data_IF_808967129001
#
_entry.id   IF_808967129001
#
_cell.length_a   1.000
_cell.length_b   1.000
_cell.length_c   1.000
_cell.angle_alpha   90.00
_cell.angle_beta   90.00
_cell.angle_gamma   90.00
#
_symmetry.space_group_name_H-M   'P 1'
#
loop_
_entity.id
_entity.type
_entity.pdbx_description
1 polymer ?
#
# COMPACT_ATOMS: atom_id res chain seq x y z
N UNK A 1 -51.57 -10.15 -66.08
CA UNK A 1 -51.44 -9.39 -64.74
C UNK A 1 -51.67 -9.52 -63.03
N UNK A 2 -52.81 -10.53 -63.24
CA UNK A 2 -52.84 -11.12 -61.64
C UNK A 2 -51.45 -12.10 -61.22
N UNK A 3 -50.92 -12.82 -61.98
CA UNK A 3 -49.83 -14.19 -61.88
C UNK A 3 -48.69 -12.60 -61.47
N UNK A 4 -48.13 -12.20 -62.47
CA UNK A 4 -47.20 -10.95 -61.91
C UNK A 4 -47.54 -9.87 -60.77
N UNK A 5 -48.70 -10.10 -60.20
CA UNK A 5 -48.99 -9.20 -59.28
C UNK A 5 -48.48 -10.15 -58.02
N UNK A 6 -48.84 -11.23 -58.27
CA UNK A 6 -48.62 -11.89 -57.19
C UNK A 6 -47.41 -12.57 -56.72
N UNK A 7 -46.58 -12.24 -57.90
CA UNK A 7 -45.17 -13.00 -57.62
C UNK A 7 -44.16 -11.37 -57.06
N UNK A 8 -44.57 -9.95 -56.98
CA UNK A 8 -43.66 -8.98 -56.57
C UNK A 8 -44.71 -8.55 -55.30
N UNK A 9 -45.92 -9.35 -55.02
CA UNK A 9 -46.35 -9.33 -53.56
C UNK A 9 -45.53 -10.44 -52.48
N UNK A 10 -45.26 -11.88 -53.29
CA UNK A 10 -44.21 -12.65 -52.78
C UNK A 10 -42.83 -12.28 -52.49
N UNK A 11 -42.25 -11.92 -53.73
CA UNK A 11 -40.53 -11.62 -53.34
C UNK A 11 -40.67 -9.97 -52.51
N UNK A 12 -42.06 -9.31 -52.26
CA UNK A 12 -41.67 -7.92 -51.23
C UNK A 12 -41.95 -8.65 -50.05
N UNK A 13 -42.87 -9.48 -49.75
CA UNK A 13 -42.98 -9.89 -48.10
C UNK A 13 -41.69 -11.01 -47.68
N UNK A 14 -41.13 -11.40 -48.80
CA UNK A 14 -39.65 -12.52 -48.44
C UNK A 14 -38.84 -11.53 -48.18
N UNK A 15 -38.39 -10.17 -49.36
CA UNK A 15 -37.15 -9.54 -48.92
C UNK A 15 -37.76 -8.56 -47.61
N UNK A 16 -38.95 -8.48 -47.04
CA UNK A 16 -39.20 -7.62 -45.52
C UNK A 16 -38.60 -8.39 -44.70
N UNK A 17 -39.17 -9.88 -44.58
CA UNK A 17 -38.88 -10.88 -43.94
C UNK A 17 -37.22 -11.12 -44.00
N UNK A 18 -36.58 -11.32 -44.64
CA UNK A 18 -35.54 -11.64 -44.44
C UNK A 18 -34.38 -9.93 -44.15
N UNK A 19 -34.84 -9.49 -44.70
CA UNK A 19 -34.94 -7.95 -43.90
C UNK A 19 -34.32 -7.77 -42.46
N UNK A 20 -35.76 -8.16 -41.66
CA UNK A 20 -36.08 -8.08 -40.70
C UNK A 20 -35.15 -9.02 -39.79
N UNK A 21 -34.91 -10.56 -40.34
CA UNK A 21 -33.80 -11.33 -39.84
C UNK A 21 -32.52 -10.82 -39.84
N UNK A 22 -31.93 -10.12 -40.59
CA UNK A 22 -31.08 -9.78 -40.89
C UNK A 22 -30.33 -8.55 -40.01
N UNK A 23 -31.47 -7.58 -39.30
CA UNK A 23 -31.27 -6.94 -38.82
C UNK A 23 -31.26 -7.11 -37.45
N UNK A 24 -32.35 -8.11 -37.02
CA UNK A 24 -31.82 -8.64 -35.52
C UNK A 24 -30.93 -9.44 -35.55
N UNK A 25 -30.43 -10.20 -36.14
CA UNK A 25 -29.15 -10.78 -35.93
C UNK A 25 -28.17 -9.61 -35.71
N UNK A 26 -28.07 -8.96 -36.89
CA UNK A 26 -27.02 -7.62 -36.49
C UNK A 26 -26.83 -7.11 -34.81
N UNK A 27 -28.15 -6.71 -35.07
CA UNK A 27 -28.06 -6.00 -33.38
C UNK A 27 -28.44 -6.83 -32.45
N UNK A 28 -28.21 -8.15 -32.50
CA UNK A 28 -27.93 -9.18 -31.54
C UNK A 28 -26.35 -9.02 -31.08
N UNK A 29 -25.49 -9.45 -32.54
CA UNK A 29 -24.02 -9.48 -33.21
C UNK A 29 -23.45 -8.51 -32.08
N UNK A 30 -23.95 -6.99 -32.27
CA UNK A 30 -23.59 -6.09 -31.98
C UNK A 30 -23.58 -5.86 -30.06
N UNK A 31 -24.45 -6.32 -29.97
CA UNK A 31 -24.57 -6.35 -28.33
C UNK A 31 -24.24 -7.22 -27.84
N UNK A 32 -23.57 -8.36 -28.07
CA UNK A 32 -22.83 -9.17 -28.15
C UNK A 32 -21.24 -8.63 -27.78
N UNK A 33 -21.13 -8.54 -28.72
CA UNK A 33 -19.94 -7.74 -29.59
C UNK A 33 -19.48 -6.89 -28.46
N UNK A 34 -20.19 -5.24 -28.34
CA UNK A 34 -20.10 -4.96 -27.53
C UNK A 34 -20.11 -5.08 -25.67
N UNK A 35 -20.85 -6.10 -25.50
CA UNK A 35 -20.80 -7.03 -24.16
C UNK A 35 -19.41 -7.37 -23.77
N UNK A 36 -19.00 -8.43 -24.51
CA UNK A 36 -17.96 -8.67 -24.68
C UNK A 36 -16.11 -7.96 -24.55
N UNK A 37 -16.82 -6.90 -25.75
CA UNK A 37 -15.50 -5.95 -25.62
C UNK A 37 -15.00 -4.98 -23.90
N UNK A 38 -16.68 -4.98 -23.37
CA UNK A 38 -16.91 -3.97 -22.51
C UNK A 38 -16.19 -4.72 -20.95
N UNK A 39 -16.49 -6.41 -20.99
CA UNK A 39 -15.81 -7.32 -20.48
C UNK A 39 -14.57 -7.65 -20.51
N UNK A 40 -14.06 -7.71 -21.84
CA UNK A 40 -12.61 -7.81 -21.64
C UNK A 40 -11.74 -6.55 -21.43
N UNK A 41 -12.42 -5.33 -21.73
CA UNK A 41 -11.90 -3.77 -21.18
C UNK A 41 -12.06 -4.19 -19.46
N UNK A 42 -13.09 -4.46 -18.70
CA UNK A 42 -12.71 -4.44 -17.31
C UNK A 42 -12.15 -5.81 -16.95
N UNK A 43 -11.73 -6.79 -17.47
CA UNK A 43 -10.55 -7.50 -16.73
C UNK A 43 -9.32 -7.15 -17.01
N UNK A 44 -8.87 -6.34 -18.16
CA UNK A 44 -7.90 -5.55 -18.53
C UNK A 44 -7.33 -4.69 -17.42
N UNK A 45 -8.37 -3.80 -17.19
CA UNK A 45 -8.06 -2.97 -15.83
C UNK A 45 -8.07 -3.37 -14.60
N UNK A 46 -8.90 -4.51 -14.26
CA UNK A 46 -8.69 -5.53 -12.67
C UNK A 46 -7.59 -6.04 -12.93
N UNK A 47 -6.50 -6.28 -13.87
CA UNK A 47 -5.44 -6.94 -14.16
C UNK A 47 -4.31 -6.17 -14.06
N UNK A 48 -4.47 -4.80 -14.74
CA UNK A 48 -3.78 -3.90 -14.62
C UNK A 48 -3.41 -3.27 -12.69
N UNK A 49 -5.07 -3.35 -12.37
CA UNK A 49 -4.76 -2.75 -10.85
C UNK A 49 -4.08 -4.13 -9.70
N UNK A 50 -4.35 -5.44 -9.93
CA UNK A 50 -3.68 -6.48 -9.40
C UNK A 50 -2.54 -5.99 -9.37
N UNK A 51 -2.07 -5.38 -10.55
CA UNK A 51 0.09 -6.04 -10.67
C UNK A 51 0.08 -4.11 -9.90
N UNK A 52 -0.74 -3.50 -9.97
CA UNK A 52 0.01 -2.14 -9.50
C UNK A 52 -0.20 -2.22 -8.17
N UNK A 53 -1.18 -3.01 -7.67
CA UNK A 53 -0.95 -3.14 -6.38
C UNK A 53 0.10 -4.25 -5.64
N UNK A 54 0.52 -4.82 -6.30
CA UNK A 54 1.49 -6.15 -6.15
C UNK A 54 2.70 -5.41 -6.17
N UNK A 55 3.13 -3.96 -6.96
CA UNK A 55 4.32 -3.49 -7.10
C UNK A 55 4.37 -2.74 -5.94
N UNK A 56 3.11 -2.23 -5.64
CA UNK A 56 3.12 -1.08 -4.00
C UNK A 56 3.21 -1.96 -3.30
N UNK A 57 2.45 -2.94 -2.34
CA UNK A 57 3.20 -4.08 -1.95
C UNK A 57 4.30 -4.40 -1.82
N UNK A 58 5.09 -4.86 -2.87
CA UNK A 58 6.29 -5.38 -2.68
C UNK A 58 7.57 -4.23 -2.46
N UNK A 59 6.99 -2.70 -2.81
CA UNK A 59 7.84 -1.42 -2.32
C UNK A 59 7.60 -1.12 -0.54
N UNK A 60 6.60 -1.32 -0.36
CA UNK A 60 6.60 -1.11 1.01
C UNK A 60 7.25 -1.93 1.81
N UNK A 61 6.70 -3.43 1.23
CA UNK A 61 7.39 -4.75 2.36
C UNK A 61 8.94 -4.38 1.90
N UNK A 62 9.53 -4.17 1.50
CA UNK A 62 10.94 -3.51 1.16
C UNK A 62 11.67 -2.19 1.77
N UNK A 63 10.93 -1.67 1.83
CA UNK A 63 11.34 -0.17 2.79
C UNK A 63 11.01 -0.35 3.98
N UNK A 64 10.01 -1.27 4.50
CA UNK A 64 9.49 -1.66 5.78
C UNK A 64 10.52 -2.96 6.84
N UNK A 65 11.11 -3.71 5.81
CA UNK A 65 12.34 -4.48 5.77
C UNK A 65 13.25 -3.86 5.81
N UNK A 66 13.73 -2.84 5.02
CA UNK A 66 15.07 -2.03 5.38
C UNK A 66 15.35 -1.26 6.37
N UNK A 67 13.90 -0.57 7.16
CA UNK A 67 13.68 0.02 8.10
C UNK A 67 14.05 -0.49 9.33
N UNK A 68 13.61 -1.87 9.66
CA UNK A 68 13.57 -3.24 10.26
C UNK A 68 15.49 -3.06 10.51
N UNK A 69 16.27 -3.93 9.41
CA UNK A 69 17.67 -3.65 9.56
C UNK A 69 18.01 -2.69 9.87
N UNK A 70 17.80 -1.66 9.76
CA UNK A 70 18.75 -0.83 10.41
C UNK A 70 18.60 -0.05 11.35
N UNK A 71 17.27 -0.03 12.12
CA UNK A 71 16.75 -0.41 13.78
C UNK A 71 17.65 -1.30 14.41
N UNK A 72 17.54 -2.48 13.66
CA UNK A 72 18.27 -3.57 14.44
C UNK A 72 19.80 -3.48 14.35
N UNK A 73 20.17 -3.15 13.20
CA UNK A 73 21.98 -2.55 13.25
C UNK A 73 22.08 -1.66 14.22
N UNK A 74 21.26 -0.41 14.90
CA UNK A 74 21.30 0.78 15.77
C UNK A 74 21.51 0.07 17.00
N UNK A 75 20.26 -0.84 17.66
CA UNK A 75 20.17 -1.56 18.56
C UNK A 75 21.83 -2.48 19.22
N UNK A 76 22.18 -3.04 17.89
CA UNK A 76 23.01 -3.84 18.24
C UNK A 76 24.49 -2.91 18.23
N UNK A 77 24.52 -1.73 17.38
CA UNK A 77 25.69 -1.11 17.61
C UNK A 77 25.81 -0.37 19.11
N UNK A 78 24.69 0.14 19.58
CA UNK A 78 24.18 0.15 20.88
C UNK A 78 24.68 -0.39 21.79
N UNK A 79 23.68 -1.85 21.92
CA UNK A 79 24.15 -2.70 22.75
C UNK A 79 25.79 -3.03 23.27
N UNK A 80 26.54 -2.99 22.27
CA UNK A 80 27.81 -3.25 21.87
C UNK A 80 28.81 -2.36 21.86
N UNK A 81 27.91 -0.95 22.46
CA UNK A 81 29.10 0.26 22.94
C UNK A 81 29.57 0.93 22.05
N UNK A 82 29.23 0.31 20.64
CA UNK A 82 30.00 0.89 19.43
C UNK A 82 29.51 2.51 18.95
N UNK A 83 28.06 2.60 19.68
CA UNK A 83 27.35 4.08 18.85
C UNK A 83 26.68 4.05 20.81
N UNK A 84 26.30 5.19 20.45
CA UNK A 84 25.78 5.90 21.89
C UNK A 84 24.52 6.33 21.52
N UNK A 85 23.33 6.50 22.38
CA UNK A 85 22.17 6.79 22.08
C UNK A 85 22.28 7.83 23.10
N UNK A 86 21.95 9.33 22.27
CA UNK A 86 21.37 10.52 23.39
C UNK A 86 20.56 10.81 23.26
N UNK A 87 19.55 11.51 24.43
CA UNK A 87 18.72 11.80 24.46
C UNK A 87 18.41 13.46 24.94
N UNK A 88 17.29 14.27 24.39
CA UNK A 88 17.20 15.62 24.52
C UNK A 88 16.45 15.67 26.15
N UNK A 89 17.35 16.12 27.06
CA UNK A 89 16.57 16.25 28.54
C UNK A 89 17.09 17.12 29.34
N UNK A 90 16.28 18.08 29.66
CA UNK A 90 16.35 18.79 30.70
C UNK A 90 16.65 18.36 32.02
N UNK A 91 17.34 18.51 32.76
CA UNK A 91 17.78 18.20 34.42
C UNK A 91 17.26 19.49 35.05
N UNK A 92 16.50 19.14 36.14
CA UNK A 92 16.09 20.21 37.14
C UNK A 92 16.83 20.26 37.78
N UNK A 93 17.71 21.88 38.28
CA UNK A 93 18.41 22.29 39.12
C UNK A 93 18.65 21.52 40.45
N UNK A 94 19.39 20.73 40.81
CA UNK A 94 19.06 20.24 42.62
C UNK A 94 19.32 21.60 43.52
N UNK A 95 18.45 21.21 44.52
CA UNK A 95 18.46 22.77 45.25
C UNK A 95 19.95 23.06 45.93
N UNK A 96 20.65 23.92 45.67
CA UNK A 96 21.75 24.73 46.64
C UNK A 96 21.31 24.71 47.92
N UNK A 97 21.55 24.31 48.64
CA UNK A 97 21.41 24.62 50.21
C UNK A 97 21.03 22.87 51.06
N UNK A 98 20.84 21.97 50.63
CA UNK A 98 20.96 20.77 51.45
C UNK A 98 21.54 19.31 51.95
N UNK A 99 22.89 19.93 51.30
CA UNK A 99 23.78 18.91 51.03
C UNK A 99 25.43 19.67 51.90
N UNK A 100 25.53 19.26 53.05
CA UNK A 100 26.49 18.93 54.00
C UNK A 100 27.11 17.75 53.94
N UNK A 101 27.05 17.18 52.62
CA UNK A 101 27.83 15.81 52.19
C UNK A 101 29.44 16.02 52.25
N UNK A 102 30.65 15.97 52.28
CA UNK A 102 31.55 16.22 52.19
C UNK A 102 31.96 15.32 50.18
N UNK A 103 32.34 16.61 49.63
CA UNK A 103 32.56 15.78 48.18
C UNK A 103 33.40 14.51 47.91
N UNK A 104 33.12 13.23 48.02
CA UNK A 104 33.32 12.05 47.75
C UNK A 104 33.45 11.92 46.18
N UNK A 105 34.41 11.66 45.59
CA UNK A 105 34.50 10.89 44.05
C UNK A 105 34.30 9.74 43.76
N UNK A 106 33.36 8.91 43.95
CA UNK A 106 32.92 7.90 43.68
C UNK A 106 33.68 8.06 42.02
N UNK A 107 33.86 6.05 42.20
CA UNK A 107 34.59 5.90 40.71
C UNK A 107 33.52 5.04 39.65
N UNK A 108 32.12 5.72 39.79
CA UNK A 108 31.16 5.85 39.13
C UNK A 108 31.34 5.19 37.58
N UNK A 109 30.69 4.60 37.19
CA UNK A 109 30.73 4.52 35.26
C UNK A 109 29.65 5.36 34.85
N UNK A 110 30.79 5.98 34.02
CA UNK A 110 29.59 7.62 33.03
C UNK A 110 28.62 7.48 33.14
N UNK A 111 27.46 8.23 33.48
CA UNK A 111 25.97 8.29 33.17
C UNK A 111 25.61 7.90 31.75
N UNK A 112 24.47 7.03 32.15
CA UNK A 112 24.01 6.34 30.71
C UNK A 112 22.56 6.07 31.07
N UNK A 113 22.21 5.61 29.85
CA UNK A 113 20.44 5.68 29.90
C UNK A 113 20.43 3.89 30.69
N UNK A 114 19.32 4.02 31.24
CA UNK A 114 19.26 2.26 31.62
C UNK A 114 18.79 2.01 30.17
N UNK A 115 18.80 0.04 30.28
CA UNK A 115 19.18 -0.85 29.38
C UNK A 115 17.35 -0.64 28.88
N UNK A 116 16.60 -0.51 30.08
CA UNK A 116 15.06 -0.59 29.31
C UNK A 116 14.58 0.66 28.44
N UNK A 117 15.44 1.63 28.96
CA UNK A 117 15.12 3.27 27.90
C UNK A 117 15.51 3.12 26.80
N UNK A 118 16.80 2.05 26.79
CA UNK A 118 17.72 2.00 25.82
C UNK A 118 16.62 0.66 24.60
N UNK A 119 16.23 -0.03 24.97
CA UNK A 119 15.29 -0.75 24.59
C UNK A 119 13.96 -0.16 23.91
N UNK A 120 13.30 0.68 25.22
CA UNK A 120 12.11 1.12 24.66
C UNK A 120 11.96 2.43 23.47
N UNK A 121 13.21 2.97 23.17
CA UNK A 121 13.56 3.76 22.35
C UNK A 121 13.64 3.01 20.75
N UNK A 122 14.22 2.11 20.54
CA UNK A 122 13.87 1.45 19.87
C UNK A 122 12.67 0.67 19.25
N UNK A 123 11.86 0.03 20.40
CA UNK A 123 11.14 -0.34 19.99
C UNK A 123 9.59 0.72 19.65
N UNK A 124 9.87 2.06 20.30
CA UNK A 124 8.91 3.29 19.93
C UNK A 124 9.51 3.58 17.99
N UNK A 125 10.79 3.36 17.86
CA UNK A 125 11.02 3.74 16.74
C UNK A 125 10.55 2.83 15.61
N UNK A 126 10.55 1.30 15.94
CA UNK A 126 10.48 0.64 14.61
C UNK A 126 9.08 0.87 14.95
N UNK A 127 8.03 0.73 15.97
CA UNK A 127 6.42 1.33 15.86
C UNK A 127 5.98 2.58 15.05
N UNK A 128 6.64 3.49 15.41
CA UNK A 128 6.30 5.08 14.36
C UNK A 128 6.43 4.64 13.35
N UNK A 129 7.68 3.89 12.72
CA UNK A 129 7.99 3.81 11.15
C UNK A 129 7.11 3.14 10.36
N UNK A 130 6.36 1.45 11.40
CA UNK A 130 5.56 1.18 11.15
C UNK A 130 4.12 1.50 10.66
N UNK A 131 3.60 2.31 11.86
CA UNK A 131 2.41 3.15 12.12
C UNK A 131 2.33 4.06 10.37
N UNK A 132 3.48 5.36 10.30
CA UNK A 132 3.89 6.01 9.58
C UNK A 132 3.78 5.30 7.66
N UNK A 133 3.81 4.03 7.36
CA UNK A 133 3.69 3.08 6.92
C UNK A 133 2.39 2.87 6.01
N UNK A 134 1.58 2.27 7.47
CA UNK A 134 0.68 1.83 7.24
C UNK A 134 -0.36 3.45 6.85
N UNK A 135 -0.16 4.90 7.39
CA UNK A 135 -1.08 5.90 6.83
C UNK A 135 -0.68 6.33 5.38
N UNK A 136 1.14 5.96 5.07
CA UNK A 136 1.66 6.36 3.44
C UNK A 136 0.58 5.52 2.78
N UNK A 137 0.19 4.18 3.13
CA UNK A 137 -0.81 2.75 2.82
C UNK A 137 -1.66 3.20 2.38
N UNK A 138 -2.40 4.05 2.90
CA UNK A 138 -3.75 4.30 3.08
C UNK A 138 -4.22 5.61 1.89
#
# INVERSE_FOLDING_TARGET
MASLLIVVAALAWATDHYHGNAVKYKEQRDTVTHKLALANATITDMTKRQRDVAALDARYTKELADAKAENDALRDDVAAGRRRLYVNATCPAVPTGKSTSTARMDNAASPRLADSAQRDYFALKERVKTMQKQLEGA
#
